data_IF_060068569411
#
_entry.id   IF_060068569411
#
_cell.length_a   1.000
_cell.length_b   1.000
_cell.length_c   1.000
_cell.angle_alpha   90.00
_cell.angle_beta   90.00
_cell.angle_gamma   90.00
#
_symmetry.space_group_name_H-M   'P 1'
#
loop_
_entity.id
_entity.type
_entity.pdbx_description
1 polymer ?
#
# COMPACT_ATOMS: atom_id res chain seq x y z
N UNK A 1 -80.01 14.75 -6.42
CA UNK A 1 -79.30 14.12 -6.21
C UNK A 1 -77.62 14.54 -7.00
N UNK A 2 -76.84 14.75 -5.46
CA UNK A 2 -75.56 15.56 -6.01
C UNK A 2 -74.26 14.32 -5.89
N UNK A 3 -74.01 13.94 -7.31
CA UNK A 3 -72.99 13.02 -7.31
C UNK A 3 -71.49 13.52 -6.83
N UNK A 4 -71.29 13.10 -5.64
CA UNK A 4 -69.79 13.40 -4.90
C UNK A 4 -68.67 12.74 -6.09
N UNK A 5 -67.94 12.96 -6.95
CA UNK A 5 -67.00 12.13 -7.13
C UNK A 5 -65.19 12.41 -6.46
N UNK A 6 -65.13 11.24 -6.01
CA UNK A 6 -64.33 11.03 -4.94
C UNK A 6 -63.05 10.64 -5.74
N UNK A 7 -61.81 12.30 -5.90
CA UNK A 7 -61.14 12.32 -6.60
C UNK A 7 -59.78 11.23 -5.76
N UNK A 8 -59.61 10.03 -6.31
CA UNK A 8 -58.37 8.85 -5.47
C UNK A 8 -56.93 9.97 -5.80
N UNK A 9 -56.63 11.03 -5.21
CA UNK A 9 -55.17 11.10 -5.37
C UNK A 9 -53.70 9.79 -4.77
N UNK A 10 -54.12 9.34 -5.79
CA UNK A 10 -52.66 8.40 -6.40
C UNK A 10 -51.71 9.10 -5.87
N UNK A 11 -50.98 9.13 -4.14
CA UNK A 11 -49.73 9.57 -3.99
C UNK A 11 -48.32 8.21 -4.50
N UNK A 12 -48.10 8.33 -5.97
CA UNK A 12 -46.87 7.73 -6.17
C UNK A 12 -46.18 8.53 -5.30
N UNK A 13 -45.22 8.07 -4.09
CA UNK A 13 -44.40 7.73 -3.48
C UNK A 13 -43.39 7.07 -4.47
N UNK A 14 -43.00 7.95 -5.20
CA UNK A 14 -41.33 7.28 -5.54
C UNK A 14 -40.11 7.16 -4.43
N UNK A 15 -40.10 5.84 -3.92
CA UNK A 15 -39.06 5.51 -3.39
C UNK A 15 -37.73 5.72 -3.72
N UNK A 16 -37.28 6.91 -3.81
CA UNK A 16 -35.49 7.37 -4.42
C UNK A 16 -35.37 6.78 -3.28
N UNK A 17 -34.77 5.26 -3.44
CA UNK A 17 -33.52 4.66 -2.73
C UNK A 17 -32.73 5.50 -2.19
N UNK A 18 -32.87 5.93 -1.05
CA UNK A 18 -31.41 6.74 -0.63
C UNK A 18 -30.60 5.38 -0.43
N UNK A 19 -29.79 5.06 -1.48
CA UNK A 19 -28.57 5.16 -1.10
C UNK A 19 -27.40 5.76 -0.83
N UNK A 20 -27.14 5.05 0.31
CA UNK A 20 -25.82 5.81 1.28
C UNK A 20 -24.70 5.88 0.28
N UNK A 21 -24.60 7.81 0.79
CA UNK A 21 -23.46 7.73 -0.22
C UNK A 21 -22.08 7.36 0.65
N UNK A 22 -21.10 6.39 -0.47
CA UNK A 22 -19.69 6.00 -0.06
C UNK A 22 -18.87 6.74 -0.32
N UNK A 23 -17.94 7.14 0.15
CA UNK A 23 -16.85 7.73 -0.17
C UNK A 23 -15.30 6.40 0.07
N UNK A 24 -14.53 6.79 -1.13
CA UNK A 24 -13.64 5.59 -0.98
C UNK A 24 -12.18 6.55 -0.71
N UNK A 25 -11.53 6.11 0.32
CA UNK A 25 -10.68 7.21 0.77
C UNK A 25 -9.09 6.01 1.40
N UNK A 26 -8.42 6.15 0.04
CA UNK A 26 -6.88 5.08 -0.11
C UNK A 26 -5.53 6.11 1.11
N UNK A 27 -5.51 5.18 2.19
CA UNK A 27 -4.59 5.95 2.82
C UNK A 27 -2.96 5.39 2.99
N UNK A 28 -2.09 6.26 2.85
CA UNK A 28 -0.73 5.85 2.96
C UNK A 28 -0.10 6.52 3.75
N UNK A 29 1.15 6.01 4.16
CA UNK A 29 1.83 6.68 5.25
C UNK A 29 2.05 8.51 5.32
N UNK A 30 2.60 8.95 4.17
CA UNK A 30 3.02 10.22 3.91
C UNK A 30 4.50 10.16 4.13
N UNK A 31 4.75 11.38 3.20
CA UNK A 31 6.32 11.79 3.71
C UNK A 31 6.06 13.24 3.15
N UNK A 32 7.46 13.77 3.62
CA UNK A 32 8.11 15.16 3.17
C UNK A 32 8.38 15.34 1.92
N UNK A 33 9.07 14.26 1.01
CA UNK A 33 9.70 14.51 -0.26
C UNK A 33 8.28 14.33 -1.01
N UNK A 34 8.21 15.37 -2.04
CA UNK A 34 7.19 15.47 -3.00
C UNK A 34 7.62 14.59 -4.08
N UNK A 35 8.33 13.56 -4.17
CA UNK A 35 9.29 12.84 -5.39
C UNK A 35 8.31 11.33 -4.63
N UNK A 36 8.13 10.81 -3.11
CA UNK A 36 7.48 9.96 -2.20
C UNK A 36 5.81 10.17 -2.80
N UNK A 37 5.60 11.61 -2.24
CA UNK A 37 3.46 11.51 -2.26
C UNK A 37 2.91 11.69 -4.22
N UNK A 38 3.74 11.69 -4.62
CA UNK A 38 3.15 12.47 -6.36
C UNK A 38 2.65 10.84 -6.63
N UNK A 39 3.79 9.98 -7.03
CA UNK A 39 2.20 8.59 -7.12
C UNK A 39 2.04 7.66 -6.87
N UNK A 40 1.98 8.47 -5.12
CA UNK A 40 0.68 7.57 -4.43
C UNK A 40 -0.34 8.70 -4.87
N UNK A 41 -0.55 10.22 -4.60
CA UNK A 41 -1.59 11.10 -5.17
C UNK A 41 -2.37 10.66 -6.40
N UNK A 42 -1.21 10.48 -7.43
CA UNK A 42 -1.73 10.15 -9.01
C UNK A 42 -2.72 8.85 -8.61
N UNK A 43 -2.62 8.24 -7.97
CA UNK A 43 -3.60 7.15 -7.53
C UNK A 43 -4.98 7.17 -7.75
N UNK A 44 -5.50 8.65 -6.89
CA UNK A 44 -6.70 9.04 -7.17
C UNK A 44 -7.36 9.55 -8.23
N UNK A 45 -6.58 9.63 -9.39
CA UNK A 45 -7.15 9.99 -10.68
C UNK A 45 -7.40 8.49 -11.26
N UNK A 46 -6.61 7.80 -11.24
CA UNK A 46 -6.11 6.30 -11.37
C UNK A 46 -7.42 5.72 -11.59
N UNK A 47 -7.67 5.55 -9.67
CA UNK A 47 -8.95 4.90 -9.22
C UNK A 47 -10.43 5.38 -9.88
N UNK A 48 -10.02 6.64 -9.75
CA UNK A 48 -11.78 7.12 -10.62
C UNK A 48 -11.93 6.78 -11.86
N UNK A 49 -10.71 7.23 -12.93
CA UNK A 49 -10.98 6.82 -13.95
C UNK A 49 -11.68 5.03 -14.22
N UNK A 50 -10.93 4.50 -13.56
CA UNK A 50 -10.94 2.77 -13.13
C UNK A 50 -12.07 2.61 -12.63
N UNK A 51 -13.07 3.21 -12.08
CA UNK A 51 -14.51 2.98 -10.91
C UNK A 51 -15.30 3.50 -12.09
N UNK A 52 -14.89 4.65 -13.09
CA UNK A 52 -16.17 5.04 -14.28
C UNK A 52 -16.47 3.58 -15.50
N UNK A 53 -14.75 3.29 -15.67
CA UNK A 53 -14.66 1.99 -16.71
C UNK A 53 -15.34 0.56 -16.26
N UNK A 54 -15.28 0.34 -14.58
CA UNK A 54 -15.79 -0.70 -14.54
C UNK A 54 -17.62 -0.19 -14.22
N UNK A 55 -18.27 0.84 -14.33
CA UNK A 55 -19.53 1.46 -14.55
C UNK A 55 -19.69 1.32 -12.64
N UNK A 56 -18.63 1.45 -11.88
CA UNK A 56 -19.11 1.29 -10.26
C UNK A 56 -19.45 2.98 -9.59
N UNK A 57 -20.60 3.37 -9.60
CA UNK A 57 -20.80 4.10 -9.13
C UNK A 57 -21.13 4.57 -7.68
N UNK A 58 -21.23 3.36 -6.99
CA UNK A 58 -21.43 3.82 -5.60
C UNK A 58 -20.35 4.36 -4.49
N UNK A 59 -19.57 4.77 -5.14
CA UNK A 59 -18.60 5.89 -4.30
C UNK A 59 -18.42 7.36 -5.26
N UNK A 60 -19.62 8.09 -4.12
CA UNK A 60 -19.41 9.64 -4.71
C UNK A 60 -18.51 10.30 -4.60
N UNK A 61 -17.42 9.90 -3.64
CA UNK A 61 -16.19 10.49 -3.53
C UNK A 61 -14.93 9.35 -3.20
N UNK A 62 -13.96 9.85 -4.08
CA UNK A 62 -12.93 9.20 -4.08
C UNK A 62 -11.74 10.12 -3.81
N UNK A 63 -10.46 10.02 -3.06
CA UNK A 63 -9.58 10.78 -2.57
C UNK A 63 -8.43 10.05 -1.82
N UNK A 64 -6.95 10.23 -2.15
CA UNK A 64 -6.24 9.59 -1.13
C UNK A 64 -5.85 10.88 -0.17
N UNK A 65 -5.28 10.52 0.61
CA UNK A 65 -5.00 10.97 2.23
C UNK A 65 -3.51 10.29 2.71
N UNK A 66 -3.07 11.30 3.59
CA UNK A 66 -1.58 10.98 4.19
C UNK A 66 -2.02 10.90 5.23
N UNK A 67 -1.58 10.00 6.38
CA UNK A 67 -1.36 9.49 7.77
C UNK A 67 -0.55 10.53 8.50
N UNK A 68 0.39 11.00 8.01
CA UNK A 68 1.43 11.73 8.69
C UNK A 68 2.15 12.74 7.94
N UNK A 69 2.99 13.40 8.54
CA UNK A 69 3.74 14.81 7.81
C UNK A 69 2.89 16.02 6.78
N UNK A 70 2.00 15.24 6.09
CA UNK A 70 1.99 16.24 5.11
C UNK A 70 -0.05 16.32 5.07
N UNK A 71 -0.21 17.48 3.73
CA UNK A 71 -1.84 17.69 3.68
C UNK A 71 -1.54 16.52 2.08
N UNK A 72 -2.95 16.24 1.59
CA UNK A 72 -4.27 15.89 2.60
C UNK A 72 -4.32 14.87 3.71
N UNK A 73 -4.48 15.45 4.66
CA UNK A 73 -4.25 14.66 5.86
C UNK A 73 -5.54 13.52 5.95
N UNK A 74 -5.73 12.49 6.60
CA UNK A 74 -6.62 11.75 7.23
C UNK A 74 -7.68 12.68 7.51
N UNK A 75 -7.71 13.34 8.32
CA UNK A 75 -8.12 14.37 9.05
C UNK A 75 -9.54 14.78 8.12
N UNK A 76 -8.40 15.88 7.41
CA UNK A 76 -8.65 16.81 6.01
C UNK A 76 -10.13 16.28 5.16
N UNK A 77 -9.34 14.93 5.00
CA UNK A 77 -10.06 14.45 3.91
C UNK A 77 -10.82 13.80 4.37
N UNK A 78 -11.67 13.08 5.79
CA UNK A 78 -12.75 12.59 6.25
C UNK A 78 -13.93 14.02 6.36
N UNK A 79 -13.13 15.08 6.58
CA UNK A 79 -13.75 16.46 6.85
C UNK A 79 -14.40 17.08 5.39
N UNK A 80 -14.07 16.46 4.14
CA UNK A 80 -14.24 16.35 2.47
C UNK A 80 -15.09 15.63 2.43
N UNK A 81 -15.14 13.89 2.74
CA UNK A 81 -15.85 13.52 2.79
C UNK A 81 -17.70 13.60 3.42
N UNK A 82 -17.63 14.50 4.32
CA UNK A 82 -18.57 14.87 5.27
C UNK A 82 -19.32 15.67 4.52
N UNK A 83 -18.91 16.93 3.68
CA UNK A 83 -19.08 17.90 3.11
C UNK A 83 -19.69 17.42 1.81
N UNK A 84 -19.19 16.74 1.30
CA UNK A 84 -19.73 15.73 0.08
C UNK A 84 -21.10 14.56 0.12
N UNK A 85 -21.37 14.71 1.52
CA UNK A 85 -22.66 14.37 1.91
C UNK A 85 -22.12 12.35 1.95
N UNK A 86 -21.46 12.10 2.26
CA UNK A 86 -20.80 10.35 2.46
C UNK A 86 -21.55 10.14 3.89
N UNK A 87 -22.41 9.04 3.57
CA UNK A 87 -22.59 8.49 5.12
C UNK A 87 -21.88 7.62 5.56
N UNK A 88 -21.29 6.71 4.84
CA UNK A 88 -20.19 5.81 5.30
C UNK A 88 -18.53 6.05 4.05
N UNK A 89 -17.92 5.66 4.74
CA UNK A 89 -16.41 5.60 4.05
C UNK A 89 -15.66 4.31 4.29
N UNK A 90 -15.28 3.86 2.82
CA UNK A 90 -14.43 2.62 2.83
C UNK A 90 -12.94 3.22 2.95
N UNK A 91 -12.17 2.86 4.24
CA UNK A 91 -10.88 3.76 4.30
C UNK A 91 -10.25 2.33 4.36
N UNK A 92 -8.96 2.56 2.96
CA UNK A 92 -7.94 1.54 2.51
C UNK A 92 -6.95 1.75 2.60
N UNK A 93 -6.26 1.30 3.62
CA UNK A 93 -4.67 1.38 4.19
C UNK A 93 -3.95 0.43 2.73
N UNK A 94 -3.06 1.83 2.16
CA UNK A 94 -1.85 1.74 1.01
C UNK A 94 -0.75 1.47 1.98
N UNK A 95 -0.86 0.28 2.94
CA UNK A 95 0.07 -0.58 3.06
C UNK A 95 0.69 -1.51 2.92
N UNK A 96 1.76 -2.26 3.05
CA UNK A 96 2.75 -3.09 2.42
C UNK A 96 2.17 -4.45 3.27
N UNK A 97 2.50 -4.56 4.78
CA UNK A 97 1.97 -5.60 5.31
C UNK A 97 1.49 -5.01 6.91
N UNK A 98 0.53 -5.70 7.24
CA UNK A 98 0.07 -5.32 8.76
C UNK A 98 1.50 -4.48 9.40
N UNK A 99 1.56 -3.77 10.34
CA UNK A 99 2.87 -2.84 10.74
C UNK A 99 2.08 -2.00 11.94
N UNK A 100 2.49 -1.45 13.09
CA UNK A 100 1.77 -0.16 14.17
C UNK A 100 1.33 0.80 13.68
N UNK A 101 1.58 1.04 12.22
CA UNK A 101 0.80 2.05 11.59
C UNK A 101 -0.55 2.01 11.42
N UNK A 102 -0.94 0.51 11.01
CA UNK A 102 -1.95 -0.04 10.42
C UNK A 102 -2.55 -0.81 11.58
N UNK A 103 -2.32 -1.20 12.04
CA UNK A 103 -3.01 -1.63 13.06
C UNK A 103 -3.31 -0.86 14.76
N UNK A 104 -2.36 -0.08 14.94
CA UNK A 104 -2.89 1.07 16.12
C UNK A 104 -2.99 2.67 15.78
N UNK A 105 -2.08 2.88 14.88
CA UNK A 105 -2.13 4.28 14.30
C UNK A 105 -3.44 4.48 14.02
N UNK A 106 -3.59 4.24 12.68
CA UNK A 106 -4.83 4.67 11.86
C UNK A 106 -5.64 4.21 12.18
N UNK A 107 -6.02 3.04 13.36
CA UNK A 107 -7.38 3.07 14.15
C UNK A 107 -7.68 3.95 14.94
N UNK A 108 -6.79 4.66 15.78
CA UNK A 108 -7.09 5.97 16.42
C UNK A 108 -7.15 6.96 16.28
N UNK A 109 -6.56 7.43 14.80
CA UNK A 109 -6.72 8.41 14.10
C UNK A 109 -7.79 8.32 13.60
N UNK A 110 -8.58 7.57 13.18
CA UNK A 110 -10.16 7.25 12.61
C UNK A 110 -10.88 7.48 13.60
N UNK A 111 -10.60 7.25 15.22
CA UNK A 111 -11.79 7.00 16.08
C UNK A 111 -12.44 6.01 16.21
N UNK A 112 -11.90 4.80 15.80
CA UNK A 112 -11.85 3.71 16.10
C UNK A 112 -11.81 2.46 17.01
N UNK A 113 -10.67 2.91 17.35
CA UNK A 113 -9.46 2.51 19.20
C UNK A 113 -9.40 3.49 19.52
N UNK A 114 -9.39 2.97 20.46
CA UNK A 114 -8.65 4.48 21.81
C UNK A 114 -7.61 3.45 22.75
N UNK A 115 -6.33 3.99 22.50
CA UNK A 115 -5.37 4.00 22.99
C UNK A 115 -4.54 4.96 23.58
N UNK A 116 -4.23 5.15 24.94
CA UNK A 116 -4.09 6.68 25.68
C UNK A 116 -2.62 6.69 25.29
N UNK A 117 -2.06 5.89 25.03
CA UNK A 117 -0.44 6.08 24.44
C UNK A 117 -0.21 6.68 23.30
N UNK A 118 -0.80 5.57 22.02
CA UNK A 118 -0.31 6.19 20.90
C UNK A 118 -1.25 7.05 20.42
N UNK A 119 -2.35 7.51 20.74
CA UNK A 119 -3.00 9.22 20.92
C UNK A 119 -1.95 10.07 21.61
N UNK A 120 -1.21 10.25 22.27
CA UNK A 120 -0.29 11.05 22.82
C UNK A 120 1.03 10.88 22.29
N UNK A 121 1.40 9.78 21.63
CA UNK A 121 2.52 10.00 20.42
C UNK A 121 2.23 11.09 18.71
N UNK A 122 1.04 10.19 18.64
CA UNK A 122 0.69 11.06 17.52
C UNK A 122 -0.08 12.32 17.78
N UNK A 123 -0.02 13.13 18.65
CA UNK A 123 -0.79 13.85 19.05
C UNK A 123 0.65 15.31 19.27
N UNK A 124 1.73 14.70 19.57
CA UNK A 124 2.90 15.15 20.13
C UNK A 124 4.05 15.30 18.73
N UNK A 125 3.30 14.43 17.51
CA UNK A 125 3.66 14.23 15.86
C UNK A 125 3.03 15.37 15.59
N UNK A 126 2.01 16.05 15.81
CA UNK A 126 0.67 16.53 15.72
C UNK A 126 0.27 16.24 14.71
N UNK A 127 -0.53 15.14 14.45
CA UNK A 127 -1.50 14.55 13.98
C UNK A 127 -2.73 14.88 14.00
N UNK A 128 -3.88 15.86 13.41
CA UNK A 128 -4.94 15.62 13.93
C UNK A 128 -5.83 14.39 13.71
N UNK A 129 -6.64 14.04 14.68
CA UNK A 129 -7.82 13.24 14.75
C UNK A 129 -8.94 13.35 14.14
N UNK A 130 -9.79 12.26 13.86
CA UNK A 130 -11.23 12.07 12.94
C UNK A 130 -12.00 12.19 13.99
N UNK A 131 -13.21 12.83 14.14
CA UNK A 131 -14.22 13.46 15.17
C UNK A 131 -15.73 13.64 13.81
N UNK A 132 -15.89 12.15 13.50
CA UNK A 132 -17.10 12.20 12.56
C UNK A 132 -17.95 10.75 12.70
N UNK A 133 -19.45 11.69 12.60
CA UNK A 133 -20.39 10.82 12.39
C UNK A 133 -20.92 9.90 11.38
N UNK A 134 -19.92 9.89 10.36
CA UNK A 134 -20.08 8.62 9.00
C UNK A 134 -19.47 7.30 9.55
N UNK A 135 -20.23 6.36 8.99
CA UNK A 135 -19.27 5.16 9.37
C UNK A 135 -18.37 4.89 8.75
N UNK A 136 -17.38 4.40 9.45
CA UNK A 136 -15.74 4.25 8.66
C UNK A 136 -15.97 2.62 8.90
N UNK A 137 -15.18 2.11 7.41
CA UNK A 137 -15.00 0.96 7.64
C UNK A 137 -13.38 0.99 7.09
N UNK A 138 -11.91 -0.25 7.93
CA UNK A 138 -11.42 -0.40 7.59
C UNK A 138 -11.00 -1.75 6.83
N UNK A 139 -10.31 -1.11 5.26
CA UNK A 139 -10.25 -2.60 4.96
C UNK A 139 -8.51 -3.02 5.25
N UNK A 140 -8.27 -4.07 4.20
CA UNK A 140 -6.88 -4.67 4.70
C UNK A 140 -5.77 -3.75 3.86
N UNK A 141 -4.37 -4.29 4.21
CA UNK A 141 -3.32 -3.77 3.32
C UNK A 141 -2.76 -4.78 2.02
N UNK A 142 -2.53 -4.63 1.45
CA UNK A 142 -1.66 -5.34 0.08
C UNK A 142 -1.47 -6.55 0.62
N UNK A 143 -0.87 -6.99 2.13
CA UNK A 143 -0.46 -8.53 2.06
C UNK A 143 -1.14 -9.30 2.49
N UNK A 144 -3.02 -8.66 2.23
CA UNK A 144 -3.58 -10.01 2.21
C UNK A 144 -4.10 -10.89 1.01
N UNK A 145 -2.97 -10.51 -0.40
CA UNK A 145 -3.18 -10.68 -1.49
C UNK A 145 -1.66 -11.36 -2.27
N UNK A 146 -1.97 -12.28 -3.28
CA UNK A 146 -0.99 -12.63 -4.17
C UNK A 146 -0.15 -11.06 -5.32
N UNK A 147 -0.54 -10.19 -4.90
CA UNK A 147 -0.37 -8.99 -5.64
C UNK A 147 1.07 -8.35 -5.64
N UNK A 148 1.61 -8.10 -4.24
CA UNK A 148 3.23 -8.47 -3.82
C UNK A 148 4.54 -9.06 -4.62
N UNK A 149 3.65 -10.40 -4.30
CA UNK A 149 4.31 -11.59 -4.97
C UNK A 149 4.67 -11.42 -6.81
N UNK A 150 3.18 -10.78 -7.34
CA UNK A 150 3.52 -10.94 -8.42
C UNK A 150 4.04 -9.62 -8.98
N UNK A 151 4.01 -8.75 -8.84
CA UNK A 151 4.96 -6.86 -8.75
C UNK A 151 6.47 -7.39 -8.33
N UNK A 152 6.60 -8.09 -7.66
CA UNK A 152 8.09 -8.21 -7.44
C UNK A 152 8.64 -9.11 -8.74
N UNK A 153 7.89 -10.34 -8.97
CA UNK A 153 8.40 -11.62 -10.12
C UNK A 153 8.30 -10.36 -11.22
N UNK A 154 7.54 -9.92 -11.63
CA UNK A 154 7.77 -9.55 -12.53
C UNK A 154 8.73 -8.09 -13.06
N UNK A 155 9.13 -7.71 -11.62
CA UNK A 155 9.91 -6.41 -11.68
C UNK A 155 11.69 -7.43 -11.58
N UNK A 156 11.73 -8.52 -10.73
CA UNK A 156 12.51 -9.09 -11.08
C UNK A 156 13.03 -9.91 -12.35
N UNK A 157 12.34 -9.88 -13.06
CA UNK A 157 11.95 -10.99 -14.36
C UNK A 157 12.41 -9.51 -15.31
N UNK A 158 11.56 -8.52 -15.09
CA UNK A 158 12.57 -7.49 -16.04
C UNK A 158 14.25 -7.04 -15.80
N UNK A 159 14.82 -7.92 -14.81
CA UNK A 159 16.43 -7.25 -14.51
C UNK A 159 16.62 -8.91 -15.31
N UNK A 160 16.74 -9.69 -15.13
CA UNK A 160 17.07 -10.80 -15.32
C UNK A 160 17.30 -11.37 -16.81
N UNK A 161 18.76 -12.04 -16.99
CA UNK A 161 19.14 -12.01 -18.04
C UNK A 161 19.87 -13.58 -18.67
N UNK A 162 19.68 -14.03 -17.39
CA UNK A 162 20.16 -15.79 -17.59
C UNK A 162 19.31 -15.72 -15.66
N UNK A 163 18.63 -16.49 -15.96
CA UNK A 163 17.70 -16.89 -14.89
C UNK A 163 18.70 -18.30 -14.18
N UNK A 164 19.18 -18.54 -14.54
CA UNK A 164 19.86 -20.26 -14.01
C UNK A 164 21.23 -19.96 -13.26
N UNK A 165 21.70 -18.95 -13.55
CA UNK A 165 22.51 -18.40 -12.93
C UNK A 165 22.55 -16.83 -12.70
N UNK A 166 21.45 -16.81 -11.89
CA UNK A 166 21.22 -15.48 -11.03
C UNK A 166 20.52 -15.97 -9.82
N UNK A 167 21.10 -14.96 -8.64
CA UNK A 167 20.60 -15.10 -7.55
C UNK A 167 19.64 -13.92 -6.85
N UNK A 168 18.70 -14.04 -6.33
CA UNK A 168 17.54 -12.88 -5.97
C UNK A 168 17.71 -12.48 -4.78
N UNK A 169 17.74 -11.64 -4.11
CA UNK A 169 17.46 -10.73 -2.73
C UNK A 169 16.21 -9.58 -2.84
N UNK A 170 15.40 -10.00 -2.17
CA UNK A 170 14.35 -9.32 -2.05
C UNK A 170 14.24 -8.63 -0.02
N UNK A 171 14.37 -7.04 -0.41
CA UNK A 171 14.35 -6.85 0.67
C UNK A 171 12.94 -6.02 1.08
N UNK A 172 12.32 -6.22 2.57
CA UNK A 172 11.45 -5.08 2.79
C UNK A 172 11.85 -4.19 4.07
N UNK A 173 10.79 -3.49 4.46
CA UNK A 173 11.24 -2.37 5.57
C UNK A 173 11.25 -3.43 6.79
N UNK A 174 9.97 -3.79 7.05
CA UNK A 174 9.79 -4.60 8.56
C UNK A 174 9.10 -3.61 9.25
N UNK A 175 8.66 -3.96 10.38
CA UNK A 175 8.01 -3.07 11.41
C UNK A 175 8.06 -4.85 13.15
N UNK A 176 9.11 -4.03 14.00
CA UNK A 176 9.20 -4.93 15.19
C UNK A 176 8.28 -5.37 15.62
N UNK A 177 7.05 -4.88 15.84
CA UNK A 177 5.87 -5.25 16.72
C UNK A 177 5.49 -6.15 16.06
N UNK A 178 5.16 -6.53 14.61
CA UNK A 178 4.46 -7.27 13.50
C UNK A 178 5.59 -8.04 12.75
N UNK A 179 6.51 -8.18 12.96
CA UNK A 179 7.86 -8.76 12.20
C UNK A 179 7.24 -10.36 11.62
N UNK A 180 6.64 -10.64 11.89
CA UNK A 180 5.90 -11.61 11.58
C UNK A 180 5.25 -12.14 10.65
N UNK A 181 4.69 -10.99 10.14
CA UNK A 181 3.92 -11.03 8.30
C UNK A 181 5.08 -10.18 7.62
N UNK A 182 5.59 -9.47 8.16
CA UNK A 182 7.08 -9.10 6.77
C UNK A 182 7.85 -10.17 6.96
N UNK A 183 8.42 -11.19 7.42
CA UNK A 183 9.42 -11.87 7.72
C UNK A 183 8.61 -13.34 6.64
N UNK A 184 6.92 -13.18 7.19
CA UNK A 184 6.13 -14.15 5.83
C UNK A 184 6.25 -13.45 4.56
N UNK A 185 5.91 -12.88 4.52
CA UNK A 185 5.74 -11.62 2.93
C UNK A 185 7.13 -12.17 2.27
N UNK A 186 8.28 -11.50 2.74
CA UNK A 186 9.42 -12.11 2.75
C UNK A 186 9.68 -13.35 1.85
N UNK A 187 9.42 -14.61 2.59
CA UNK A 187 9.46 -15.94 2.16
C UNK A 187 8.33 -16.21 1.13
N UNK A 188 7.35 -15.92 1.21
CA UNK A 188 6.20 -16.26 0.06
C UNK A 188 6.75 -15.66 -1.26
N UNK A 189 6.87 -14.19 -1.19
CA UNK A 189 7.66 -13.28 -2.22
C UNK A 189 9.19 -14.68 -3.11
N UNK A 190 9.95 -14.85 -2.20
CA UNK A 190 11.08 -15.69 -2.52
C UNK A 190 11.08 -17.27 -3.16
N UNK A 191 9.53 -17.66 -2.47
CA UNK A 191 9.17 -18.70 -2.77
C UNK A 191 8.65 -18.73 -4.45
N UNK A 192 7.77 -17.51 -4.76
CA UNK A 192 6.93 -17.45 -5.60
C UNK A 192 8.08 -17.02 -6.96
N UNK A 193 9.53 -16.67 -6.26
CA UNK A 193 10.18 -16.41 -7.52
C UNK A 193 10.81 -17.74 -8.30
N UNK A 194 11.07 -18.45 -6.93
CA UNK A 194 12.06 -19.60 -6.97
C UNK A 194 10.72 -20.89 -7.99
N UNK A 195 9.54 -20.50 -7.26
CA UNK A 195 8.35 -21.58 -8.12
C UNK A 195 8.74 -20.67 -9.87
N UNK A 196 8.32 -19.81 -9.93
CA UNK A 196 7.85 -19.30 -11.40
C UNK A 196 8.63 -19.19 -12.14
N UNK A 197 9.80 -19.19 -11.80
CA UNK A 197 11.16 -19.21 -12.54
C UNK A 197 12.13 -20.14 -12.94
N UNK A 198 13.16 -20.07 -13.60
CA UNK A 198 14.33 -20.87 -12.89
C UNK A 198 15.71 -20.46 -12.41
N UNK A 199 15.16 -19.19 -11.38
CA UNK A 199 15.98 -18.67 -10.70
C UNK A 199 15.93 -19.70 -9.16
N UNK A 200 17.28 -19.99 -8.51
CA UNK A 200 17.61 -21.30 -7.68
C UNK A 200 17.22 -21.00 -6.45
N UNK A 201 18.27 -19.78 -6.61
CA UNK A 201 18.48 -18.68 -5.70
C UNK A 201 17.30 -17.39 -5.19
N UNK A 202 17.13 -17.78 -4.10
CA UNK A 202 15.98 -16.20 -3.85
C UNK A 202 15.82 -16.14 -2.34
N UNK A 203 16.05 -15.38 -1.65
CA UNK A 203 16.45 -15.19 -0.54
C UNK A 203 15.93 -13.77 -0.09
N UNK A 204 15.07 -13.36 1.29
CA UNK A 204 15.05 -11.96 1.07
C UNK A 204 15.25 -11.41 3.01
N UNK A 205 15.50 -10.24 3.32
CA UNK A 205 15.81 -9.43 4.36
C UNK A 205 15.20 -8.33 4.90
N UNK A 206 14.85 -8.00 6.15
CA UNK A 206 14.25 -6.77 6.69
C UNK A 206 15.44 -5.93 6.81
N UNK A 207 15.08 -4.69 6.14
CA UNK A 207 15.74 -3.76 5.84
C UNK A 207 15.50 -2.38 6.11
N UNK A 208 15.44 -2.23 7.86
CA UNK A 208 14.53 -1.38 8.47
C UNK A 208 15.51 -0.07 8.46
N UNK A 209 14.88 1.20 8.11
CA UNK A 209 15.73 2.42 8.48
C UNK A 209 16.58 2.37 9.86
N UNK A 210 17.86 2.08 10.05
CA UNK A 210 18.47 2.28 11.46
C UNK A 210 20.16 1.93 10.53
N UNK A 211 21.05 1.75 11.92
CA UNK A 211 22.18 1.83 12.13
C UNK A 211 22.91 0.59 11.71
N UNK A 212 22.22 -0.57 11.17
CA UNK A 212 22.61 -2.11 11.07
C UNK A 212 22.27 -2.16 9.64
N UNK A 213 21.65 -1.26 8.86
CA UNK A 213 20.92 -1.42 7.42
C UNK A 213 22.02 -1.73 6.36
N UNK A 214 23.17 -1.50 6.35
CA UNK A 214 24.06 -1.60 5.44
C UNK A 214 25.25 -2.95 5.91
N UNK A 215 24.85 -3.03 6.99
CA UNK A 215 25.76 -4.72 7.68
C UNK A 215 24.79 -5.73 7.31
N UNK A 216 23.28 -5.81 7.37
CA UNK A 216 22.27 -6.72 6.78
C UNK A 216 22.16 -6.74 5.66
N UNK A 217 22.43 -5.47 4.74
CA UNK A 217 22.22 -5.65 3.32
C UNK A 217 23.75 -6.38 2.77
N UNK A 218 24.83 -5.95 3.39
CA UNK A 218 26.00 -6.81 3.11
C UNK A 218 25.97 -8.33 3.41
N UNK A 219 25.21 -8.81 4.83
CA UNK A 219 25.55 -10.48 4.78
C UNK A 219 24.52 -10.74 3.43
N UNK A 220 23.09 -10.22 3.37
CA UNK A 220 22.39 -11.57 2.58
C UNK A 220 23.36 -11.14 1.06
N UNK A 221 24.07 -10.15 0.33
CA UNK A 221 24.54 -10.34 -0.56
C UNK A 221 25.74 -11.15 -0.93
N UNK A 222 26.22 -11.11 0.66
CA UNK A 222 27.54 -12.17 0.62
C UNK A 222 27.17 -13.63 0.49
N UNK A 223 26.41 -14.01 1.45
CA UNK A 223 25.28 -15.43 0.66
C UNK A 223 24.83 -15.06 -0.34
N UNK A 224 24.00 -14.74 -1.24
CA UNK A 224 23.48 -14.48 -3.04
C UNK A 224 24.65 -14.72 -3.70
N UNK A 225 25.85 -13.98 -3.12
CA UNK A 225 27.10 -14.01 -4.20
C UNK A 225 28.18 -14.82 -4.42
N UNK A 226 28.22 -16.08 -3.06
CA UNK A 226 28.37 -17.34 -3.08
C UNK A 226 27.95 -18.27 -3.64
N UNK A 227 26.38 -18.11 -3.75
CA UNK A 227 25.73 -19.04 -4.79
C UNK A 227 25.49 -19.19 -5.90
N UNK A 228 25.83 -16.98 -6.31
CA UNK A 228 25.83 -17.07 -7.82
C UNK A 228 26.22 -15.90 -8.08
N UNK A 229 26.41 -15.35 -9.29
CA UNK A 229 27.75 -14.22 -9.65
C UNK A 229 27.49 -12.84 -9.84
N UNK A 230 25.72 -13.40 -10.85
CA UNK A 230 24.81 -12.17 -10.54
C UNK A 230 23.86 -12.54 -9.69
N UNK A 231 23.38 -11.19 -8.81
CA UNK A 231 22.47 -10.95 -8.05
C UNK A 231 21.28 -10.04 -8.29
N UNK A 232 20.69 -10.08 -7.98
CA UNK A 232 19.50 -9.43 -8.59
C UNK A 232 18.81 -8.99 -7.07
N UNK A 233 18.55 -7.63 -6.93
CA UNK A 233 18.45 -6.95 -5.56
C UNK A 233 16.89 -6.02 -5.89
N UNK A 234 15.62 -6.53 -5.32
CA UNK A 234 14.65 -5.85 -5.34
C UNK A 234 14.23 -5.38 -3.99
N UNK A 235 13.36 -4.25 -4.02
CA UNK A 235 12.56 -3.90 -2.79
C UNK A 235 11.24 -3.78 -2.73
N UNK A 236 10.61 -4.20 -1.93
CA UNK A 236 9.39 -4.46 -1.89
C UNK A 236 8.72 -3.10 -0.45
N UNK A 237 8.67 -1.87 -1.56
CA UNK A 237 8.71 -0.37 -1.00
C UNK A 237 7.63 0.51 -1.87
N UNK A 238 6.80 0.71 -1.06
CA UNK A 238 5.48 1.56 -1.62
C UNK A 238 6.33 2.50 -2.85
N UNK A 239 7.19 3.58 -2.99
CA UNK A 239 8.11 4.22 -3.95
C UNK A 239 9.55 4.62 -3.80
N UNK A 240 9.99 3.92 -2.78
CA UNK A 240 11.50 4.00 -2.48
C UNK A 240 11.84 3.84 -3.40
N UNK A 241 13.44 4.17 -3.36
CA UNK A 241 14.07 3.63 -4.57
C UNK A 241 15.62 2.71 -4.01
N UNK A 242 15.93 1.42 -4.59
CA UNK A 242 16.56 0.28 -3.59
C UNK A 242 18.09 0.70 -3.83
N UNK A 243 17.95 1.63 -5.07
CA UNK A 243 19.48 1.44 -5.86
C UNK A 243 19.85 2.78 -4.60
N UNK A 244 19.70 3.41 -4.99
CA UNK A 244 19.38 5.40 -4.29
C UNK A 244 19.44 4.90 -2.68
N UNK A 245 19.06 4.17 -1.92
CA UNK A 245 18.62 3.68 -0.95
C UNK A 245 20.11 2.77 -0.30
N UNK A 246 20.81 2.05 -1.52
CA UNK A 246 21.90 1.66 -1.12
C UNK A 246 23.01 2.32 -1.27
N UNK A 247 22.74 3.36 -2.39
CA UNK A 247 23.92 4.69 -2.45
C UNK A 247 24.00 5.44 -1.14
N UNK A 248 23.41 5.90 -0.48
CA UNK A 248 22.75 6.29 0.23
C UNK A 248 23.31 5.71 1.85
N UNK A 249 23.34 4.47 1.67
CA UNK A 249 23.90 3.59 3.09
C UNK A 249 25.60 3.58 2.81
N UNK A 250 26.13 4.01 1.83
CA UNK A 250 27.61 3.65 1.28
C UNK A 250 27.71 2.17 0.72
N UNK A 251 26.30 1.14 0.44
CA UNK A 251 26.70 0.11 -0.24
C UNK A 251 27.95 0.33 -1.20
N UNK A 252 28.01 1.25 -2.17
CA UNK A 252 29.39 0.95 -3.20
C UNK A 252 30.58 0.63 -2.77
N UNK A 253 30.83 1.20 -1.49
CA UNK A 253 32.04 0.86 -1.20
C UNK A 253 32.46 -0.18 -0.29
N UNK A 254 31.01 -0.97 0.15
CA UNK A 254 31.16 -2.14 0.75
C UNK A 254 30.93 -3.37 -0.02
N UNK A 255 30.71 -3.18 -1.26
CA UNK A 255 30.50 -3.97 -2.43
C UNK A 255 31.75 -4.07 -2.94
N UNK A 256 32.58 -3.70 -2.55
CA UNK A 256 34.10 -3.66 -3.74
C UNK A 256 34.59 -4.98 -3.44
N UNK A 257 34.28 -5.56 -2.26
CA UNK A 257 34.88 -7.11 -1.73
C UNK A 257 33.96 -7.91 -2.55
N UNK A 258 32.77 -8.19 -2.67
CA UNK A 258 32.38 -8.60 -3.72
C UNK A 258 32.34 -8.17 -5.11
N UNK A 259 32.37 -7.35 -6.11
CA UNK A 259 33.25 -6.97 -7.18
C UNK A 259 34.23 -7.88 -7.32
N UNK A 260 34.87 -7.61 -6.71
CA UNK A 260 36.74 -7.96 -6.65
C UNK A 260 36.16 -9.69 -6.92
N UNK A 261 35.41 -10.45 -6.38
CA UNK A 261 35.08 -11.62 -6.04
C UNK A 261 34.38 -12.23 -7.52
N UNK A 262 34.47 -11.11 -8.37
CA UNK A 262 33.50 -11.32 -9.68
C UNK A 262 32.04 -11.10 -9.51
N UNK A 263 30.98 -11.17 -8.26
CA UNK A 263 30.13 -10.75 -7.89
C UNK A 263 29.20 -9.26 -8.68
N UNK A 264 28.67 -9.73 -9.53
CA UNK A 264 27.87 -8.64 -10.07
C UNK A 264 26.19 -8.10 -9.54
N UNK A 265 25.99 -7.24 -8.83
CA UNK A 265 24.96 -6.92 -7.93
C UNK A 265 24.31 -5.82 -9.01
N UNK A 266 23.30 -6.13 -9.02
CA UNK A 266 22.07 -5.24 -10.16
C UNK A 266 20.85 -4.85 -9.11
N UNK A 267 20.91 -3.45 -8.84
CA UNK A 267 20.04 -3.35 -8.09
C UNK A 267 18.63 -2.81 -9.01
N UNK A 268 17.08 -3.03 -8.33
CA UNK A 268 15.85 -2.48 -8.76
C UNK A 268 15.94 -1.00 -8.52
N UNK A 269 14.83 -0.66 -9.17
CA UNK A 269 14.87 1.31 -9.38
C UNK A 269 13.72 1.48 -8.39
N UNK A 270 12.55 2.26 -9.03
CA UNK A 270 11.73 2.89 -8.25
C UNK A 270 10.92 1.61 -7.16
N UNK A 271 10.85 1.51 -5.96
CA UNK A 271 9.44 0.86 -5.37
C UNK A 271 8.21 0.45 -6.50
N UNK A 272 7.39 -0.11 -5.55
CA UNK A 272 6.20 -0.60 -6.24
C UNK A 272 5.57 0.47 -7.45
N UNK A 273 5.35 1.90 -6.92
CA UNK A 273 4.91 3.37 -7.61
C UNK A 273 5.77 3.93 -8.35
N UNK A 274 5.49 4.18 -9.46
CA UNK A 274 4.32 4.23 -10.22
C UNK A 274 4.78 3.27 -11.12
N UNK A 275 5.21 2.29 -11.38
CA UNK A 275 5.25 1.94 -12.73
C UNK A 275 4.49 0.52 -12.38
N UNK A 276 3.99 0.25 -11.38
CA UNK A 276 2.52 -1.18 -10.91
C UNK A 276 1.55 -0.26 -10.57
N UNK A 277 1.41 1.12 -10.82
CA UNK A 277 0.06 1.53 -10.85
C UNK A 277 -1.30 1.48 -11.09
N UNK A 278 -1.13 0.66 -12.55
CA UNK A 278 -2.07 -0.16 -12.77
C UNK A 278 -2.84 -1.42 -11.97
N UNK A 279 -1.62 -2.25 -11.46
CA UNK A 279 -2.40 -3.46 -10.61
C UNK A 279 -2.69 -2.94 -9.13
N UNK A 280 -1.94 -2.00 -8.69
CA UNK A 280 -2.18 -1.35 -7.11
C UNK A 280 -3.55 -0.73 -7.45
N UNK A 281 -3.75 -0.28 -8.73
CA UNK A 281 -5.62 0.75 -9.04
C UNK A 281 -6.43 -0.80 -8.99
N UNK A 282 -6.02 -1.63 -9.76
CA UNK A 282 -7.10 -2.55 -9.90
C UNK A 282 -7.37 -3.55 -8.28
N UNK A 283 -6.29 -3.41 -7.71
CA UNK A 283 -6.23 -4.38 -6.63
C UNK A 283 -7.26 -3.61 -5.13
N UNK A 284 -6.70 -2.02 -5.19
CA UNK A 284 -8.13 -1.20 -4.44
C UNK A 284 -9.51 -1.14 -5.30
N UNK A 285 -9.86 -1.25 -6.34
CA UNK A 285 -10.74 -1.51 -6.68
C UNK A 285 -11.52 -3.01 -6.64
N UNK A 286 -10.79 -3.89 -6.46
CA UNK A 286 -11.38 -5.44 -5.98
C UNK A 286 -11.95 -5.47 -4.44
N UNK A 287 -11.16 -4.62 -3.76
CA UNK A 287 -11.03 -4.66 -2.28
C UNK A 287 -12.28 -3.49 -2.16
N UNK A 288 -12.56 -2.25 -3.09
CA UNK A 288 -13.99 -1.66 -2.74
C UNK A 288 -15.26 -2.29 -3.26
N UNK A 289 -15.26 -3.39 -4.28
CA UNK A 289 -16.18 -3.61 -4.80
C UNK A 289 -16.52 -4.77 -3.79
N UNK A 290 -15.62 -5.88 -3.36
CA UNK A 290 -15.99 -6.68 -2.46
C UNK A 290 -16.66 -5.67 -1.07
N UNK A 291 -16.21 -5.31 -0.71
CA UNK A 291 -16.83 -4.08 0.56
C UNK A 291 -18.05 -3.92 -0.05
N UNK A 292 -18.41 -3.44 -1.03
CA UNK A 292 -20.11 -2.80 -1.50
C UNK A 292 -20.67 -4.19 -1.78
N UNK A 293 -20.02 -5.14 -1.81
CA UNK A 293 -21.10 -6.64 -2.12
C UNK A 293 -21.40 -7.17 -0.98
N UNK A 294 -20.61 -6.72 0.43
CA UNK A 294 -20.57 -6.96 1.73
C UNK A 294 -21.45 -6.40 2.34
N UNK A 295 -22.24 -5.24 1.62
CA UNK A 295 -23.31 -4.32 2.14
C UNK A 295 -24.97 -4.69 1.73
N UNK A 296 -24.58 -5.82 0.96
CA UNK A 296 -26.25 -6.37 0.40
C UNK A 296 -26.51 -7.74 1.35
#
# INVERSE_FOLDING_TARGET
MKKILTVCVTMLLAAYGLHAKSALVIIAHGHTMESWRKPVLALEESVRTRLAERGMDNFSYVRVAMMEYTEPSVASVMKDCEKHGADTVFALPLFIAPSSHSEDDLPNILDMKYDANVRAELKEEGTEFVHSQMKIVLGPTLYGTDILEKIMFDRIMSMSEDPENEAVVILAHGDPERIGFWQNLLVRTAGYVKEHSRISYSDGELVAMGMHMADDLTAILEKAGAEKKRVLVQGIYLTSDVKRMAERIGMPEKQKKLEAAGVKIIYGGQGILPQSAPEITDWIIDRAEEWHKSLR
#
